data_IF_109203795153
#
_entry.id   IF_109203795153
#
_cell.length_a   1.000
_cell.length_b   1.000
_cell.length_c   1.000
_cell.angle_alpha   90.00
_cell.angle_beta   90.00
_cell.angle_gamma   90.00
#
_symmetry.space_group_name_H-M   'P 1'
#
loop_
_entity.id
_entity.type
_entity.pdbx_description
1 polymer ?
#
# COMPACT_ATOMS: atom_id res chain seq x y z
N UNK A 1 13.60 -40.50 -14.19
CA UNK A 1 12.95 -39.24 -14.34
C UNK A 1 11.81 -38.83 -13.56
N UNK A 2 11.39 -38.52 -12.26
CA UNK A 2 10.41 -38.38 -11.96
C UNK A 2 9.95 -36.94 -12.55
N UNK A 3 9.32 -37.09 -12.77
CA UNK A 3 8.43 -35.53 -13.39
C UNK A 3 7.77 -35.22 -12.39
N UNK A 4 7.58 -34.10 -11.45
CA UNK A 4 7.26 -33.41 -10.45
C UNK A 4 6.16 -32.69 -10.94
N UNK A 5 5.19 -33.24 -10.09
CA UNK A 5 3.51 -33.05 -10.24
C UNK A 5 3.78 -31.31 -9.46
N UNK A 6 3.27 -30.17 -10.37
CA UNK A 6 2.97 -28.91 -9.24
C UNK A 6 2.69 -27.86 -10.49
N UNK A 7 1.88 -27.09 -10.39
CA UNK A 7 1.83 -25.75 -11.34
C UNK A 7 2.43 -25.15 -11.45
N UNK A 8 2.90 -24.93 -12.55
CA UNK A 8 4.33 -23.95 -12.88
C UNK A 8 3.58 -22.64 -13.40
N UNK A 9 3.00 -21.84 -13.37
CA UNK A 9 2.11 -20.59 -13.65
C UNK A 9 2.09 -19.79 -12.28
N UNK A 10 2.53 -20.34 -11.14
CA UNK A 10 2.39 -19.63 -9.71
C UNK A 10 3.37 -18.11 -10.27
N UNK A 11 2.86 -17.20 -9.47
CA UNK A 11 3.32 -16.02 -9.10
C UNK A 11 4.78 -16.26 -7.81
N UNK A 12 5.55 -15.37 -8.81
CA UNK A 12 6.37 -15.72 -7.44
C UNK A 12 6.83 -14.37 -6.03
N UNK A 13 7.69 -15.18 -5.47
CA UNK A 13 7.86 -14.17 -4.14
C UNK A 13 7.53 -12.82 -4.15
N UNK A 14 8.85 -12.47 -5.21
CA UNK A 14 8.56 -10.70 -5.46
C UNK A 14 7.21 -10.26 -6.16
N UNK A 15 6.45 -11.12 -6.84
CA UNK A 15 5.30 -10.59 -7.23
C UNK A 15 4.19 -10.75 -6.45
N UNK A 16 4.11 -11.67 -5.45
CA UNK A 16 3.20 -11.59 -4.29
C UNK A 16 3.44 -10.61 -3.50
N UNK A 17 4.82 -10.40 -2.94
CA UNK A 17 4.91 -9.35 -2.28
C UNK A 17 4.58 -7.81 -2.66
N UNK A 18 5.05 -7.63 -4.60
CA UNK A 18 4.92 -6.20 -4.97
C UNK A 18 3.20 -6.39 -5.05
N UNK A 19 2.28 -7.28 -5.43
CA UNK A 19 1.39 -7.04 -5.20
C UNK A 19 -0.20 -6.87 -4.07
N UNK A 20 1.03 -6.80 -2.85
CA UNK A 20 0.35 -6.60 -1.55
C UNK A 20 0.51 -5.32 -1.19
N UNK A 21 1.31 -4.75 -2.07
CA UNK A 21 2.52 -3.21 -1.56
C UNK A 21 0.94 -2.73 -2.56
N UNK A 22 0.98 -3.12 -3.76
CA UNK A 22 0.06 -2.02 -4.68
C UNK A 22 -1.53 -2.63 -3.80
N UNK A 23 -2.09 -3.55 -3.53
CA UNK A 23 -3.33 -4.08 -2.83
C UNK A 23 -3.51 -3.39 -1.46
N UNK A 24 -2.03 -2.87 -0.91
CA UNK A 24 -2.47 -1.78 0.20
C UNK A 24 -2.61 -0.19 0.06
N UNK A 25 -2.06 -0.18 -1.20
CA UNK A 25 -2.37 1.40 -2.08
C UNK A 25 -3.48 1.55 -2.22
N UNK A 26 -4.70 0.66 -2.26
CA UNK A 26 -5.79 0.84 -2.75
C UNK A 26 -6.72 1.31 -1.78
N UNK A 27 -6.22 1.09 -0.58
CA UNK A 27 -6.72 1.94 0.92
C UNK A 27 -6.26 3.15 1.02
N UNK A 28 -5.22 3.99 0.34
CA UNK A 28 -4.87 5.24 0.44
C UNK A 28 -6.42 5.73 -0.04
N UNK A 29 -6.94 6.86 0.95
CA UNK A 29 -7.97 7.86 0.26
C UNK A 29 -7.72 9.43 -0.50
N UNK A 30 -6.11 9.49 -0.09
CA UNK A 30 -5.17 10.43 -1.08
C UNK A 30 -6.20 10.23 -2.61
N UNK A 31 -6.72 11.44 -3.04
CA UNK A 31 -6.99 11.36 -4.29
C UNK A 31 -5.54 11.71 -5.76
N UNK A 32 -4.70 11.99 -5.29
CA UNK A 32 -3.84 12.36 -6.16
C UNK A 32 -2.68 11.33 -6.69
N UNK A 33 -1.91 10.84 -5.31
CA UNK A 33 -1.61 9.61 -5.12
C UNK A 33 -1.54 8.20 -3.93
N UNK A 34 -1.45 7.25 -4.28
CA UNK A 34 -1.64 6.32 -3.72
C UNK A 34 -0.48 5.58 -3.68
N UNK A 35 0.29 5.30 -2.39
CA UNK A 35 1.40 4.29 -2.05
C UNK A 35 0.70 3.31 -1.23
N UNK A 36 1.75 1.97 -1.57
CA UNK A 36 1.55 1.15 -0.56
C UNK A 36 2.79 0.50 -0.34
N UNK A 37 2.96 -0.45 0.86
CA UNK A 37 4.47 -0.52 1.42
C UNK A 37 3.75 -2.33 1.93
N UNK A 38 5.07 -3.22 1.63
CA UNK A 38 5.11 -4.00 2.16
C UNK A 38 6.57 -4.51 2.58
N UNK A 39 6.23 -4.80 3.77
CA UNK A 39 8.11 -5.45 4.68
C UNK A 39 7.78 -6.78 4.75
N UNK A 40 9.12 -7.28 4.80
CA UNK A 40 9.03 -9.07 4.40
C UNK A 40 10.37 -9.09 5.34
N UNK A 41 10.42 -10.27 6.00
CA UNK A 41 11.56 -10.46 6.54
C UNK A 41 12.51 -11.77 5.91
N UNK A 42 14.01 -12.20 6.57
CA UNK A 42 14.67 -13.01 6.19
C UNK A 42 13.70 -14.23 5.33
N UNK A 43 12.83 -14.33 6.34
CA UNK A 43 12.26 -15.86 6.20
C UNK A 43 11.14 -15.58 4.72
N UNK A 44 10.32 -14.80 4.52
CA UNK A 44 9.57 -14.45 3.32
C UNK A 44 8.09 -14.16 3.58
N UNK A 45 8.13 -13.68 5.61
CA UNK A 45 7.28 -13.59 6.07
C UNK A 45 7.11 -11.94 6.18
N UNK A 46 5.48 -11.95 6.35
CA UNK A 46 5.01 -10.02 6.23
C UNK A 46 5.12 -9.96 7.44
N UNK A 47 5.86 -8.92 7.79
CA UNK A 47 6.10 -8.07 9.54
C UNK A 47 5.23 -7.01 9.39
N UNK A 48 4.85 -6.41 8.19
CA UNK A 48 3.87 -5.29 8.40
C UNK A 48 3.92 -4.71 6.56
N UNK A 49 2.97 -4.11 6.75
CA UNK A 49 2.38 -3.34 5.16
C UNK A 49 1.72 -2.29 6.17
N UNK A 50 1.22 -1.15 5.03
CA UNK A 50 1.15 0.18 5.15
C UNK A 50 0.81 0.85 3.54
N UNK A 51 0.31 1.92 3.93
CA UNK A 51 -0.21 2.83 2.54
C UNK A 51 0.34 4.18 3.13
N UNK A 52 -0.02 5.30 2.30
CA UNK A 52 -0.04 6.54 2.92
C UNK A 52 -1.60 7.10 3.35
N UNK A 53 -1.55 8.03 4.68
CA UNK A 53 -2.83 8.12 4.79
C UNK A 53 -2.24 9.37 6.48
N UNK A 54 -3.62 9.57 7.12
CA UNK A 54 -3.41 10.63 7.97
C UNK A 54 -2.79 9.90 9.12
N UNK A 55 -2.23 10.31 10.21
CA UNK A 55 -2.14 9.90 11.46
C UNK A 55 -3.33 9.92 12.31
N UNK A 56 -3.35 8.26 12.89
CA UNK A 56 -3.83 7.93 13.93
C UNK A 56 -5.31 8.86 14.24
N UNK A 57 -6.01 8.72 14.19
CA UNK A 57 -6.84 9.82 15.15
C UNK A 57 -7.38 11.03 14.82
N UNK A 58 -6.71 10.98 13.48
CA UNK A 58 -7.12 12.27 12.26
C UNK A 58 -8.56 11.75 11.62
N UNK A 59 -9.60 12.43 11.48
CA UNK A 59 -11.40 12.21 11.03
C UNK A 59 -10.84 13.09 9.84
N UNK A 60 -11.35 12.05 8.43
CA UNK A 60 -10.94 12.42 7.10
C UNK A 60 -12.37 13.43 7.10
N UNK A 61 -13.10 13.34 7.48
CA UNK A 61 -14.35 14.33 7.05
C UNK A 61 -13.72 15.21 7.82
N UNK A 62 -13.35 15.59 8.57
CA UNK A 62 -12.50 17.04 9.40
C UNK A 62 -11.94 17.73 8.43
N UNK A 63 -10.69 16.81 7.88
CA UNK A 63 -10.01 17.04 7.37
C UNK A 63 -10.34 16.50 6.04
N UNK A 64 -10.89 17.70 4.81
CA UNK A 64 -10.78 16.24 3.62
C UNK A 64 -9.86 16.50 2.58
N UNK A 65 -9.20 15.46 1.74
CA UNK A 65 -8.55 15.82 0.86
C UNK A 65 -8.24 16.51 -0.23
N UNK A 66 -7.45 17.65 -0.76
CA UNK A 66 -7.12 18.58 -1.58
C UNK A 66 -8.61 19.32 -1.96
N UNK A 67 -8.94 19.78 -0.73
CA UNK A 67 -9.71 21.42 -0.63
C UNK A 67 -8.75 22.54 0.01
N UNK A 68 -8.59 23.04 -0.82
CA UNK A 68 -7.93 24.38 -0.42
C UNK A 68 -6.54 24.86 -1.36
N UNK A 69 -6.58 26.18 -1.07
CA UNK A 69 -5.06 26.31 -1.93
C UNK A 69 -3.72 25.71 -1.89
N UNK A 70 -3.27 25.49 -2.56
CA UNK A 70 -1.63 24.50 -2.85
C UNK A 70 -0.86 24.76 -1.34
N UNK A 71 -1.06 25.83 -1.40
CA UNK A 71 0.01 26.59 -0.27
C UNK A 71 -0.82 26.75 1.34
N UNK A 72 -2.00 26.64 1.43
CA UNK A 72 -2.92 26.87 2.37
C UNK A 72 -2.55 25.69 3.85
N UNK A 73 -2.99 25.77 5.12
CA UNK A 73 -2.37 24.97 6.19
C UNK A 73 -3.42 23.93 5.26
N UNK A 74 -4.54 24.10 5.20
CA UNK A 74 -5.84 23.66 5.33
C UNK A 74 -5.75 22.28 4.12
N UNK A 75 -4.42 22.42 3.31
CA UNK A 75 -4.64 21.42 1.96
C UNK A 75 -3.71 20.81 2.58
N UNK A 76 -4.35 19.20 2.27
CA UNK A 76 -3.49 17.89 2.79
C UNK A 76 -2.74 17.38 1.48
N UNK A 77 -1.08 17.18 1.69
CA UNK A 77 -0.43 17.21 0.33
C UNK A 77 0.98 16.02 1.40
N UNK A 78 1.18 15.17 0.23
CA UNK A 78 2.03 14.47 0.22
C UNK A 78 2.66 13.68 -1.11
#
# INVERSE_FOLDING_TARGET
MAEGFGRTDYITWDEYFMGIALLSAERSKDPKRQVGACIVNNEKKIVGVGYNSMPYGCDDDKYPWGQGEEDSLDAKHL
#
